data_IF_129373283805
#
_entry.id   IF_129373283805
#
_cell.length_a   1.000
_cell.length_b   1.000
_cell.length_c   1.000
_cell.angle_alpha   90.00
_cell.angle_beta   90.00
_cell.angle_gamma   90.00
#
_symmetry.space_group_name_H-M   'P 1'
#
loop_
_entity.id
_entity.type
_entity.pdbx_description
1 polymer ?
#
# COMPACT_ATOMS: atom_id res chain seq x y z
N UNK A 1 13.56 24.84 12.13
CA UNK A 1 13.77 25.00 10.82
C UNK A 1 13.92 23.44 10.35
N UNK A 2 13.43 22.34 10.60
CA UNK A 2 13.24 20.89 9.96
C UNK A 2 13.16 20.81 8.82
N UNK A 3 14.20 20.45 8.16
CA UNK A 3 13.83 19.63 6.98
C UNK A 3 13.04 18.75 6.81
N UNK A 4 11.73 18.80 6.30
CA UNK A 4 11.00 17.87 5.87
C UNK A 4 10.95 17.82 4.31
N UNK A 5 12.56 17.03 4.16
CA UNK A 5 12.40 16.32 2.54
C UNK A 5 11.71 15.07 2.85
N UNK A 6 10.59 14.62 3.47
CA UNK A 6 9.70 13.82 3.22
C UNK A 6 8.58 13.98 2.08
N UNK A 7 8.84 14.13 0.58
CA UNK A 7 7.90 14.11 -0.44
C UNK A 7 7.29 12.76 -0.38
N UNK A 8 6.02 13.55 -0.52
CA UNK A 8 4.82 13.14 -0.34
C UNK A 8 4.69 11.79 -1.87
N UNK A 9 4.62 10.71 -0.83
CA UNK A 9 4.43 9.65 -2.37
C UNK A 9 3.21 9.02 -2.88
N UNK A 10 2.97 9.58 -3.55
CA UNK A 10 1.56 9.25 -4.54
C UNK A 10 1.95 7.69 -4.99
N UNK A 11 0.28 7.42 -5.34
CA UNK A 11 0.58 6.26 -5.77
C UNK A 11 0.52 4.73 -5.47
N UNK A 12 0.81 3.36 -6.06
CA UNK A 12 0.45 1.96 -5.06
C UNK A 12 1.98 1.65 -5.00
N UNK A 13 2.52 1.48 -3.84
CA UNK A 13 3.08 0.76 -3.28
C UNK A 13 3.28 -0.44 -3.08
N UNK A 14 4.38 -1.37 -3.76
CA UNK A 14 4.44 -2.70 -2.87
C UNK A 14 5.46 -3.05 -1.41
N UNK A 15 4.81 -2.97 -0.44
CA UNK A 15 5.75 -3.00 0.32
C UNK A 15 6.60 -4.12 0.44
N UNK A 16 6.24 -5.36 0.92
CA UNK A 16 7.06 -6.66 1.21
C UNK A 16 7.23 -6.74 -0.24
N UNK A 17 7.68 -6.60 -1.47
CA UNK A 17 8.39 -7.07 -2.56
C UNK A 17 9.36 -8.04 -2.77
N UNK A 18 10.79 -7.81 -1.65
CA UNK A 18 11.88 -8.30 -1.70
C UNK A 18 11.27 -9.59 -0.55
N UNK A 19 10.41 -9.42 0.40
CA UNK A 19 10.08 -10.59 1.63
C UNK A 19 9.55 -11.83 0.33
N UNK A 20 8.21 -11.26 -0.30
CA UNK A 20 7.29 -12.05 -1.28
C UNK A 20 8.24 -12.41 -2.31
N UNK A 21 9.44 -12.07 -2.91
CA UNK A 21 9.93 -12.69 -4.13
C UNK A 21 11.06 -13.75 -3.97
N UNK A 22 11.34 -13.79 -2.44
CA UNK A 22 12.10 -14.85 -1.73
C UNK A 22 11.50 -16.42 -1.56
N UNK A 23 10.28 -16.03 -1.12
CA UNK A 23 9.29 -17.18 -1.00
C UNK A 23 9.09 -18.55 -2.05
N UNK A 24 9.45 -19.50 -1.90
CA UNK A 24 8.81 -20.49 -2.83
C UNK A 24 7.75 -20.48 -3.21
N UNK A 25 7.07 -21.15 -4.07
CA UNK A 25 5.56 -21.50 -4.23
C UNK A 25 5.15 -22.38 -3.15
N UNK A 26 5.34 -23.24 -2.13
CA UNK A 26 5.10 -23.94 -0.85
C UNK A 26 5.27 -23.37 0.32
N UNK A 27 5.53 -22.13 0.02
CA UNK A 27 5.57 -21.17 1.61
C UNK A 27 4.74 -20.43 1.40
N UNK A 28 3.80 -19.95 0.52
CA UNK A 28 2.38 -19.03 0.09
C UNK A 28 1.54 -19.68 0.32
N UNK A 29 1.27 -19.42 1.86
CA UNK A 29 0.16 -19.91 2.63
C UNK A 29 -1.16 -18.81 2.16
N UNK A 30 -0.95 -17.75 2.41
CA UNK A 30 -2.03 -16.66 2.15
C UNK A 30 -1.91 -15.43 0.92
N UNK A 31 -2.27 -16.36 -0.54
CA UNK A 31 -2.28 -15.36 -1.65
C UNK A 31 -3.21 -14.61 -1.80
N UNK A 32 -3.24 -13.99 -0.93
CA UNK A 32 -3.74 -12.15 -1.24
C UNK A 32 -3.27 -11.38 -1.43
N UNK A 33 -3.88 -10.40 -1.81
CA UNK A 33 -3.14 -9.09 -1.78
C UNK A 33 -4.19 -8.30 -0.63
N UNK A 34 -3.54 -7.35 -0.19
CA UNK A 34 -3.49 -6.59 1.09
C UNK A 34 -3.37 -5.12 0.44
N UNK A 35 -4.34 -3.89 0.45
CA UNK A 35 -4.19 -2.64 -0.27
C UNK A 35 -4.54 -1.52 1.04
N UNK A 36 -4.01 -1.21 1.35
CA UNK A 36 -3.69 -0.29 2.87
C UNK A 36 -4.13 1.44 1.72
N UNK A 37 -4.91 1.80 2.31
CA UNK A 37 -5.47 3.60 2.22
C UNK A 37 -4.86 3.60 3.26
N UNK A 38 -4.54 5.49 3.37
CA UNK A 38 -4.81 5.90 4.34
C UNK A 38 -5.91 6.89 4.77
N UNK A 39 -5.96 7.73 5.46
CA UNK A 39 -7.03 8.76 5.81
C UNK A 39 -6.41 10.08 6.27
N UNK A 40 -7.21 11.46 6.13
CA UNK A 40 -6.86 12.10 6.56
C UNK A 40 -5.76 13.16 7.40
N UNK A 41 -5.06 13.72 6.62
CA UNK A 41 -3.69 13.97 7.27
C UNK A 41 -2.71 13.03 7.51
N UNK A 42 -2.67 11.51 6.68
CA UNK A 42 -2.18 10.24 6.77
C UNK A 42 -1.17 10.29 5.44
N UNK A 43 -0.36 9.53 4.81
CA UNK A 43 0.57 9.30 4.02
C UNK A 43 0.63 7.70 4.03
N UNK A 44 1.34 7.57 2.68
CA UNK A 44 1.63 6.07 2.71
C UNK A 44 2.30 5.53 3.48
N UNK A 45 3.66 5.89 4.30
CA UNK A 45 4.31 5.06 4.95
C UNK A 45 3.82 5.42 6.46
N UNK A 46 3.99 6.75 6.68
CA UNK A 46 3.79 7.23 7.92
C UNK A 46 2.62 7.03 9.00
N UNK A 47 1.09 6.56 7.95
CA UNK A 47 -0.11 6.50 8.64
C UNK A 47 -0.14 5.28 9.20
N UNK A 48 1.44 4.29 9.19
CA UNK A 48 1.77 3.01 9.40
C UNK A 48 2.77 2.56 10.00
N UNK A 49 3.53 3.57 10.14
CA UNK A 49 5.09 4.09 11.08
C UNK A 49 4.58 4.06 12.31
N UNK A 50 5.70 2.92 13.27
CA UNK A 50 5.49 3.15 14.89
C UNK A 50 6.35 4.50 15.06
N UNK A 51 5.90 5.07 16.13
CA UNK A 51 7.33 5.84 16.38
C UNK A 51 8.70 5.02 16.84
N UNK A 52 8.84 3.82 17.41
CA UNK A 52 10.13 3.33 17.08
C UNK A 52 10.51 3.13 15.50
N UNK A 53 9.94 3.42 14.74
CA UNK A 53 10.64 2.85 12.93
C UNK A 53 9.71 1.56 12.40
N UNK A 54 9.17 0.87 13.40
CA UNK A 54 8.47 -0.19 12.82
C UNK A 54 7.24 0.25 11.73
N UNK A 55 7.27 -0.06 10.45
CA UNK A 55 6.29 -0.19 9.90
C UNK A 55 5.68 -1.59 9.82
N UNK A 56 4.04 -1.29 10.49
CA UNK A 56 3.60 -3.01 10.92
C UNK A 56 3.26 -3.51 9.37
N UNK A 57 2.62 -2.99 8.40
CA UNK A 57 2.39 -3.37 7.19
C UNK A 57 3.47 -3.84 6.48
N UNK A 58 4.43 -3.83 6.52
CA UNK A 58 6.13 -3.95 6.00
C UNK A 58 6.39 -5.40 6.83
N UNK A 59 6.62 -5.12 8.23
CA UNK A 59 7.64 -5.68 9.12
C UNK A 59 7.03 -6.75 9.61
N UNK A 60 5.43 -6.42 10.10
CA UNK A 60 4.65 -7.97 10.96
C UNK A 60 4.01 -8.45 10.16
N UNK A 61 2.79 -7.40 9.40
CA UNK A 61 1.73 -8.83 8.88
C UNK A 61 2.21 -9.76 8.31
N UNK A 62 3.10 -9.47 6.83
CA UNK A 62 3.90 -10.86 6.65
C UNK A 62 4.38 -12.39 7.64
N UNK A 63 4.30 -11.70 8.70
CA UNK A 63 4.77 -12.41 9.67
C UNK A 63 3.58 -13.49 10.17
N UNK A 64 2.16 -12.88 10.41
CA UNK A 64 1.32 -13.42 10.62
C UNK A 64 0.11 -14.27 9.07
N UNK A 65 0.49 -13.77 7.77
CA UNK A 65 0.18 -14.11 6.78
C UNK A 65 1.28 -14.33 5.64
N UNK A 66 1.72 -15.26 6.27
CA UNK A 66 3.17 -15.82 5.22
C UNK A 66 2.65 -15.84 3.26
N UNK A 67 2.63 -15.25 2.27
CA UNK A 67 2.95 -15.59 1.23
C UNK A 67 1.66 -14.08 1.06
N UNK A 68 1.58 -13.23 1.79
CA UNK A 68 0.60 -12.25 1.23
C UNK A 68 1.08 -11.26 0.39
N UNK A 69 0.82 -10.19 -0.27
CA UNK A 69 0.88 -9.26 -0.60
C UNK A 69 0.63 -8.01 -0.26
N UNK A 70 1.60 -7.02 0.27
CA UNK A 70 1.21 -6.02 0.76
C UNK A 70 1.62 -4.47 0.13
N UNK A 71 0.47 -3.82 -0.39
CA UNK A 71 0.52 -2.53 -0.65
C UNK A 71 -0.06 -1.39 0.49
N UNK A 72 0.68 -0.62 -0.22
CA UNK A 72 0.16 0.50 0.50
C UNK A 72 -0.69 1.82 -0.94
N UNK A 73 -1.19 2.38 -0.89
CA UNK A 73 -1.52 3.59 -1.71
C UNK A 73 -1.55 5.44 -1.32
N UNK A 74 -0.80 6.14 -1.67
CA UNK A 74 -0.70 6.97 -1.25
C UNK A 74 -1.49 8.30 -2.41
N UNK A 75 -2.00 9.30 -1.47
CA UNK A 75 -3.05 10.52 -2.17
C UNK A 75 -2.94 11.72 -1.09
N UNK A 76 -3.25 12.55 -2.14
CA UNK A 76 -3.03 14.10 -1.40
C UNK A 76 -4.33 13.64 -0.48
N UNK A 77 -4.59 13.83 0.72
CA UNK A 77 -5.52 13.78 1.74
C UNK A 77 -6.31 15.39 1.57
N UNK A 78 -5.54 16.06 1.47
CA UNK A 78 -5.89 17.75 1.61
C UNK A 78 -6.61 17.57 0.10
N UNK A 79 -6.75 17.19 -1.17
CA UNK A 79 -7.23 17.50 -2.37
C UNK A 79 -8.32 16.24 -2.44
N UNK A 80 -8.11 15.46 -1.99
CA UNK A 80 -9.42 14.12 -1.66
C UNK A 80 -10.29 14.35 -0.91
N UNK A 81 -10.04 15.12 0.50
CA UNK A 81 -11.34 15.78 1.66
C UNK A 81 -11.26 17.65 1.46
N UNK A 82 -10.45 18.37 0.92
CA UNK A 82 -10.74 19.41 0.58
C UNK A 82 -11.98 20.43 -0.13
N UNK A 83 -13.27 20.30 -0.76
CA UNK A 83 -14.16 20.69 -0.49
C UNK A 83 -15.19 20.01 -1.88
N UNK A 84 -14.77 18.73 -2.55
CA UNK A 84 -15.56 18.06 -3.51
C UNK A 84 -15.74 17.04 -3.26
N UNK A 85 -17.24 16.19 -3.84
CA UNK A 85 -17.57 14.87 -4.53
C UNK A 85 -16.74 14.46 -5.74
N UNK A 86 -16.44 15.29 -6.46
CA UNK A 86 -15.49 15.09 -7.73
C UNK A 86 -14.25 14.98 -7.24
N UNK A 87 -13.35 15.41 -6.16
CA UNK A 87 -11.90 14.86 -5.51
C UNK A 87 -12.11 13.77 -4.96
N UNK A 88 -13.66 13.28 -4.61
CA UNK A 88 -13.45 11.81 -4.05
C UNK A 88 -13.53 10.45 -5.12
N UNK A 89 -14.37 11.10 -6.00
CA UNK A 89 -14.57 10.27 -6.91
C UNK A 89 -13.38 9.93 -8.46
N UNK A 90 -12.51 10.91 -8.35
CA UNK A 90 -11.30 10.89 -9.21
C UNK A 90 -10.12 10.20 -8.06
N UNK A 91 -9.81 10.63 -6.82
CA UNK A 91 -9.46 9.87 -6.22
C UNK A 91 -9.11 7.52 -6.55
N UNK A 92 -11.17 7.54 -6.04
CA UNK A 92 -11.56 6.68 -6.02
C UNK A 92 -11.05 5.67 -7.78
N UNK A 93 -11.18 6.54 -8.58
CA UNK A 93 -11.09 5.90 -10.36
C UNK A 93 -9.17 6.01 -10.31
N UNK A 94 -8.58 6.48 -9.93
CA UNK A 94 -6.95 6.72 -10.24
C UNK A 94 -6.49 5.31 -9.00
N UNK A 95 -6.93 4.96 -7.91
CA UNK A 95 -7.07 3.82 -6.87
C UNK A 95 -7.13 2.48 -8.09
N UNK A 96 -8.67 2.09 -8.55
CA UNK A 96 -9.28 1.27 -9.29
C UNK A 96 -8.35 1.17 -10.49
N UNK A 97 -7.51 2.02 -11.34
CA UNK A 97 -6.59 2.23 -12.56
C UNK A 97 -5.75 1.36 -12.29
N UNK A 98 -4.83 1.94 -11.23
CA UNK A 98 -3.78 0.99 -10.42
C UNK A 98 -3.46 0.15 -10.14
N UNK A 99 -4.83 -0.09 -9.43
CA UNK A 99 -5.31 -1.80 -9.08
C UNK A 99 -5.26 -2.50 -10.12
N UNK A 100 -5.94 -2.07 -11.42
CA UNK A 100 -6.41 -2.99 -12.58
C UNK A 100 -5.01 -3.66 -12.95
N UNK A 101 -3.84 -2.47 -13.13
CA UNK A 101 -2.48 -2.53 -13.64
C UNK A 101 -1.66 -3.54 -12.83
N UNK A 102 -1.65 -4.24 -11.33
CA UNK A 102 -0.99 -4.99 -10.88
C UNK A 102 -1.67 -5.86 -10.98
N UNK A 103 -3.05 -6.27 -11.46
CA UNK A 103 -3.94 -7.65 -11.36
C UNK A 103 -3.12 -8.58 -12.35
N UNK A 104 -1.76 -8.19 -13.31
CA UNK A 104 -1.45 -9.11 -14.21
C UNK A 104 -1.07 -10.47 -13.74
N UNK A 105 -0.73 -9.98 -12.38
CA UNK A 105 0.67 -11.37 -12.33
C UNK A 105 -0.08 -13.04 -10.90
N UNK A 106 -1.76 -12.02 -11.06
CA UNK A 106 -1.92 -13.44 -10.62
C UNK A 106 -1.67 -15.15 -11.92
N UNK A 107 -0.49 -15.81 -11.76
CA UNK A 107 -0.14 -16.94 -11.84
C UNK A 107 -1.82 -17.83 -11.55
N UNK A 108 -2.48 -17.85 -12.67
CA UNK A 108 -3.72 -19.02 -12.23
C UNK A 108 -2.82 -20.20 -11.79
N UNK A 109 -2.63 -20.53 -10.61
CA UNK A 109 -2.21 -22.22 -10.62
C UNK A 109 -3.31 -23.22 -11.04
N UNK A 110 -2.91 -23.74 -12.36
CA UNK A 110 -3.49 -24.79 -12.45
C UNK A 110 -3.05 -26.05 -11.93
#
# INVERSE_FOLDING_TARGET
MADQDDSEKYGLFFLNEDQFNRLDETEILYPVDIVAIHGINGSAYESWRHMNGTLWLQDLLPEDLPGCRVFTYGYSSATAFGSSAEGLDNTAFAILLELNFQRPSIKVLN
#
